data_IF_231821011950
#
_entry.id   IF_231821011950
#
_cell.length_a   1.000
_cell.length_b   1.000
_cell.length_c   1.000
_cell.angle_alpha   90.00
_cell.angle_beta   90.00
_cell.angle_gamma   90.00
#
_symmetry.space_group_name_H-M   'P 1'
#
loop_
_entity.id
_entity.type
_entity.pdbx_description
1 polymer ?
#
# COMPACT_ATOMS: atom_id res chain seq x y z
N UNK A 1 22.61 -1.09 -19.89
CA UNK A 1 21.48 -0.26 -19.69
C UNK A 1 21.12 1.32 -18.80
N UNK A 2 21.41 2.95 -19.78
CA UNK A 2 21.30 3.93 -19.04
C UNK A 2 20.41 4.21 -18.31
N UNK A 3 19.95 4.42 -17.01
CA UNK A 3 18.68 4.75 -16.06
C UNK A 3 18.67 6.06 -16.55
N UNK A 4 17.02 6.68 -17.05
CA UNK A 4 16.92 7.69 -17.19
C UNK A 4 16.20 8.13 -16.12
N UNK A 5 16.53 9.98 -15.77
CA UNK A 5 16.16 10.52 -14.56
C UNK A 5 14.07 10.30 -14.86
N UNK A 6 14.03 10.03 -15.70
CA UNK A 6 12.24 9.87 -15.88
C UNK A 6 11.74 8.92 -15.32
N UNK A 7 12.60 7.41 -15.62
CA UNK A 7 11.83 6.04 -14.74
C UNK A 7 12.25 5.93 -13.17
N UNK A 8 12.77 7.21 -12.34
CA UNK A 8 13.04 7.24 -11.38
C UNK A 8 11.90 7.29 -10.25
N UNK A 9 11.02 8.07 -10.70
CA UNK A 9 9.44 8.12 -9.95
C UNK A 9 9.04 7.13 -9.48
N UNK A 10 8.93 6.09 -10.93
CA UNK A 10 7.98 5.33 -10.90
C UNK A 10 8.77 3.81 -9.84
N UNK A 11 9.94 4.04 -9.96
CA UNK A 11 11.00 2.78 -9.20
C UNK A 11 10.37 3.16 -7.69
N UNK A 12 10.40 4.67 -7.63
CA UNK A 12 10.19 5.29 -5.56
C UNK A 12 8.89 4.97 -5.41
N UNK A 13 7.99 5.00 -5.72
CA UNK A 13 6.43 4.84 -6.06
C UNK A 13 6.05 3.39 -5.52
N UNK A 14 7.33 2.02 -6.76
CA UNK A 14 6.62 0.97 -6.47
C UNK A 14 7.79 0.41 -4.76
N UNK A 15 8.77 0.99 -4.72
CA UNK A 15 9.29 0.39 -3.30
C UNK A 15 9.20 0.95 -2.15
N UNK A 16 8.49 2.29 -2.45
CA UNK A 16 7.76 3.12 -1.10
C UNK A 16 6.45 2.36 -1.07
N UNK A 17 5.64 2.25 -1.92
CA UNK A 17 4.37 1.40 -1.73
C UNK A 17 4.50 -0.31 -1.09
N UNK A 18 5.79 -0.87 -1.64
CA UNK A 18 5.71 -1.84 -1.22
C UNK A 18 6.49 -2.08 0.71
N UNK A 19 7.49 -0.77 0.74
CA UNK A 19 7.70 -0.34 2.34
C UNK A 19 6.39 -0.39 2.99
N UNK A 20 5.18 0.20 2.67
CA UNK A 20 4.28 0.50 3.35
C UNK A 20 3.47 -0.28 3.76
N UNK A 21 3.43 -0.94 2.48
CA UNK A 21 2.21 -2.66 2.44
C UNK A 21 2.70 -3.53 3.67
N UNK A 22 4.45 -3.63 3.63
CA UNK A 22 5.50 -4.35 4.61
C UNK A 22 4.85 -4.15 6.02
N UNK A 23 4.83 -2.38 6.44
CA UNK A 23 5.21 -2.10 8.10
C UNK A 23 3.82 -2.41 8.42
N UNK A 24 2.71 -2.03 6.87
CA UNK A 24 1.50 -1.79 7.93
C UNK A 24 0.89 -3.47 8.23
N UNK A 25 1.50 -4.38 7.28
CA UNK A 25 1.43 -5.98 7.73
C UNK A 25 1.39 -6.31 9.17
N UNK A 26 3.00 -5.61 9.63
CA UNK A 26 3.45 -5.25 10.82
C UNK A 26 2.37 -4.85 12.14
N UNK A 27 2.59 -3.41 11.56
CA UNK A 27 1.08 -2.71 12.27
C UNK A 27 -0.05 -3.52 12.84
N UNK A 28 -0.87 -4.07 11.73
CA UNK A 28 -2.37 -5.05 12.00
C UNK A 28 -1.30 -6.21 12.77
N UNK A 29 -0.67 -6.87 13.02
CA UNK A 29 -0.28 -7.84 13.79
C UNK A 29 -0.21 -7.42 15.65
N UNK A 30 0.87 -6.00 15.23
CA UNK A 30 0.90 -5.46 16.97
C UNK A 30 -1.03 -4.80 17.01
N UNK A 31 -1.70 -4.56 16.35
CA UNK A 31 -3.35 -3.87 16.89
C UNK A 31 -3.83 -5.21 16.95
N UNK A 32 -4.24 -6.57 16.21
CA UNK A 32 -4.38 -7.65 16.55
C UNK A 32 -3.82 -8.46 18.26
N UNK A 33 -2.65 -7.90 18.76
CA UNK A 33 -2.03 -8.39 19.84
C UNK A 33 -2.85 -7.57 20.53
N UNK A 34 -3.01 -6.24 20.55
CA UNK A 34 -3.67 -5.06 21.70
C UNK A 34 -4.37 -5.27 22.15
N UNK A 35 -5.41 -5.63 20.42
CA UNK A 35 -6.67 -5.87 20.38
C UNK A 35 -7.53 -6.88 21.35
N UNK A 36 -6.65 -8.34 22.39
CA UNK A 36 -6.94 -8.99 23.05
C UNK A 36 -6.72 -8.10 24.25
N UNK A 37 -6.52 -7.23 24.46
CA UNK A 37 -6.15 -6.32 25.90
C UNK A 37 -6.89 -5.09 26.06
N UNK A 38 -7.87 -4.66 25.07
CA UNK A 38 -8.80 -3.85 25.10
C UNK A 38 -9.55 -4.00 26.13
N UNK A 39 -10.50 -5.38 26.32
CA UNK A 39 -11.76 -5.72 27.10
C UNK A 39 -11.05 -5.18 28.47
N UNK A 40 -9.77 -4.83 28.79
CA UNK A 40 -8.82 -4.67 30.08
C UNK A 40 -8.60 -3.14 30.61
N UNK A 41 -8.37 -2.26 29.27
CA UNK A 41 -7.48 -0.91 29.42
C UNK A 41 -8.56 -0.28 28.51
N UNK A 42 -9.57 -0.22 28.19
CA UNK A 42 -10.42 0.60 26.95
C UNK A 42 -9.96 0.99 25.72
N UNK A 43 -10.44 1.55 24.47
CA UNK A 43 -9.81 2.11 23.19
C UNK A 43 -8.93 2.86 23.78
N UNK A 44 -8.80 4.53 24.76
CA UNK A 44 -8.23 4.83 25.11
C UNK A 44 -6.73 5.00 25.36
N UNK A 45 -6.45 3.36 25.61
CA UNK A 45 -4.55 3.02 25.86
C UNK A 45 -3.79 2.77 24.04
N UNK A 46 -5.15 2.45 22.87
CA UNK A 46 -4.46 2.08 21.70
C UNK A 46 -4.21 3.59 21.33
N UNK A 47 -4.72 4.66 21.26
CA UNK A 47 -4.59 5.86 20.49
C UNK A 47 -3.02 6.06 20.37
N UNK A 48 -2.26 6.67 21.09
CA UNK A 48 -0.90 6.86 21.20
C UNK A 48 -0.20 5.88 20.26
N UNK A 49 -0.22 4.86 20.58
CA UNK A 49 0.77 3.42 20.16
C UNK A 49 0.21 2.90 18.77
N UNK A 50 -0.95 3.06 18.22
CA UNK A 50 -1.37 3.08 17.05
C UNK A 50 -1.26 4.61 16.26
N UNK A 51 -2.27 5.58 16.70
CA UNK A 51 -2.55 6.73 15.87
C UNK A 51 -1.02 6.94 14.89
N UNK A 52 0.19 7.44 16.01
CA UNK A 52 1.52 7.68 15.12
C UNK A 52 2.00 6.68 14.18
N UNK A 53 2.12 5.69 14.30
CA UNK A 53 2.44 4.88 13.21
C UNK A 53 1.46 4.52 11.73
N UNK A 54 -0.10 4.41 12.23
CA UNK A 54 -0.86 4.37 10.97
C UNK A 54 -0.91 5.84 10.27
N UNK A 55 -0.54 6.88 10.93
CA UNK A 55 -0.32 8.17 9.90
C UNK A 55 0.79 8.52 9.47
N UNK A 56 2.13 7.53 10.26
CA UNK A 56 3.17 7.84 9.32
C UNK A 56 3.12 6.73 8.21
N UNK A 57 2.69 5.68 7.94
CA UNK A 57 1.79 4.87 6.91
C UNK A 57 1.23 5.44 5.94
N UNK A 58 0.29 6.24 6.27
CA UNK A 58 -0.52 7.42 5.71
C UNK A 58 0.14 8.58 4.78
N UNK A 59 0.64 9.13 5.47
CA UNK A 59 1.69 9.97 4.80
C UNK A 59 2.90 9.52 3.81
N UNK A 60 3.25 8.37 3.97
CA UNK A 60 4.43 7.51 3.46
C UNK A 60 3.79 7.40 1.95
N UNK A 61 2.63 6.61 2.35
CA UNK A 61 1.83 6.62 1.24
C UNK A 61 1.06 7.64 0.22
N UNK A 62 0.48 8.27 0.87
CA UNK A 62 0.55 10.05 0.10
C UNK A 62 1.56 10.08 -0.74
N UNK A 63 3.12 10.14 -0.18
CA UNK A 63 4.13 10.45 -0.57
C UNK A 63 4.04 9.49 -2.34
N UNK A 64 4.02 8.43 -1.62
CA UNK A 64 4.54 7.66 -3.05
C UNK A 64 3.46 7.91 -4.22
N UNK A 65 2.20 8.31 -3.98
CA UNK A 65 1.12 8.62 -4.71
C UNK A 65 1.28 9.99 -5.34
N UNK A 66 1.58 10.25 -4.67
CA UNK A 66 2.18 12.36 -5.09
C UNK A 66 3.50 12.07 -5.76
N UNK A 67 4.67 11.15 -5.94
CA UNK A 67 5.44 11.53 -6.67
C UNK A 67 5.33 10.59 -7.70
N UNK A 68 4.16 9.49 -7.93
CA UNK A 68 3.41 8.78 -9.10
C UNK A 68 2.83 9.52 -10.26
N UNK A 69 1.90 10.71 -9.29
CA UNK A 69 1.40 11.67 -9.97
C UNK A 69 2.16 12.40 -11.15
N UNK A 70 3.01 13.18 -10.19
CA UNK A 70 4.06 13.97 -10.87
C UNK A 70 4.90 14.22 -11.55
N UNK A 71 5.14 12.62 -11.43
CA UNK A 71 5.62 12.47 -12.58
C UNK A 71 4.67 12.15 -14.66
N UNK A 72 3.70 12.08 -14.18
CA UNK A 72 2.87 12.40 -15.00
C UNK A 72 2.85 13.72 -16.05
N UNK A 73 3.16 13.49 -17.79
CA UNK A 73 3.74 14.89 -18.21
C UNK A 73 2.06 15.22 -18.39
N UNK A 74 0.95 15.24 -17.81
CA UNK A 74 0.01 15.54 -17.68
C UNK A 74 -1.07 15.22 -16.59
N UNK A 75 -0.51 16.00 -15.46
CA UNK A 75 -1.59 15.26 -14.19
C UNK A 75 -2.65 15.62 -14.35
N UNK A 76 -3.42 16.47 -14.70
CA UNK A 76 -5.14 16.66 -14.94
C UNK A 76 -5.55 15.92 -15.87
N UNK A 77 -4.93 14.79 -16.11
CA UNK A 77 -5.57 14.03 -17.64
C UNK A 77 -5.52 12.49 -16.49
N UNK A 78 -5.14 12.27 -15.26
CA UNK A 78 -4.72 11.32 -14.79
C UNK A 78 -5.50 10.10 -14.69
N UNK A 79 -6.74 10.79 -14.75
CA UNK A 79 -8.48 10.24 -14.52
C UNK A 79 -8.25 9.00 -15.89
N UNK A 80 -7.64 9.49 -16.76
CA UNK A 80 -7.79 8.64 -17.95
C UNK A 80 -6.96 7.03 -18.04
N UNK A 81 -5.81 7.54 -17.35
CA UNK A 81 -5.15 6.44 -16.78
C UNK A 81 -5.93 5.22 -16.03
N UNK A 82 -7.33 5.52 -15.54
CA UNK A 82 -7.86 4.31 -14.68
C UNK A 82 -9.23 3.85 -15.74
N UNK A 83 -9.31 4.59 -16.61
CA UNK A 83 -10.21 3.89 -17.44
C UNK A 83 -10.45 2.57 -17.90
N UNK A 84 -9.47 1.92 -18.11
CA UNK A 84 -9.23 0.55 -19.17
C UNK A 84 -8.94 -0.66 -17.63
N UNK A 85 -9.60 -0.63 -16.59
CA UNK A 85 -9.65 -1.85 -15.54
C UNK A 85 -9.12 -3.17 -15.50
N UNK A 86 -10.37 -3.31 -17.26
CA UNK A 86 -10.45 -5.01 -17.63
C UNK A 86 -9.64 -5.10 -18.31
N UNK A 87 -7.99 -4.49 -18.78
CA UNK A 87 -7.01 -5.09 -19.69
C UNK A 87 -5.98 -5.07 -19.20
N UNK A 88 -5.45 -3.30 -18.26
CA UNK A 88 -4.20 -2.42 -17.83
C UNK A 88 -4.07 -2.98 -16.68
N UNK A 89 -2.94 -3.64 -16.17
CA UNK A 89 -2.58 -4.11 -14.86
C UNK A 89 -2.10 -2.55 -14.24
N UNK A 90 -1.54 -1.53 -15.23
CA UNK A 90 -1.24 -0.32 -14.42
C UNK A 90 -2.14 0.55 -14.14
N UNK A 91 -3.70 0.03 -14.97
CA UNK A 91 -5.25 1.10 -14.63
C UNK A 91 -5.28 0.51 -12.94
N UNK A 92 -5.31 -0.97 -12.77
CA UNK A 92 -5.60 -1.81 -11.71
C UNK A 92 -4.19 -1.40 -10.69
N UNK A 93 -3.49 -1.56 -10.75
CA UNK A 93 -2.39 -0.88 -9.58
C UNK A 93 -2.82 0.85 -9.06
N UNK A 94 -3.17 1.36 -10.14
CA UNK A 94 -3.61 3.10 -9.60
C UNK A 94 -4.86 2.88 -8.88
N UNK A 95 -5.42 1.79 -8.86
CA UNK A 95 -7.33 1.43 -8.58
C UNK A 95 -6.70 0.39 -6.96
N UNK A 96 -6.01 0.09 -6.54
CA UNK A 96 -5.61 -0.55 -5.59
C UNK A 96 -4.74 -0.01 -4.99
N UNK A 97 -3.86 0.95 -5.01
CA UNK A 97 -2.94 2.15 -4.36
C UNK A 97 -3.89 2.90 -3.92
N UNK A 98 -5.09 3.61 -4.69
CA UNK A 98 -5.93 4.45 -3.89
C UNK A 98 -6.98 3.47 -3.04
N UNK A 99 -7.00 2.34 -3.12
CA UNK A 99 -8.11 1.58 -2.45
C UNK A 99 -7.11 1.92 -1.51
N UNK A 100 -6.02 1.17 -1.00
CA UNK A 100 -5.28 0.92 0.08
C UNK A 100 -4.41 2.41 0.75
N UNK A 101 -4.56 3.57 -0.21
CA UNK A 101 -4.57 4.67 1.12
C UNK A 101 -5.87 5.04 1.37
N UNK A 102 -6.53 4.70 0.53
CA UNK A 102 -8.28 5.32 1.30
C UNK A 102 -8.40 4.46 2.71
N UNK A 103 -8.20 3.21 2.61
CA UNK A 103 -8.51 2.33 3.90
C UNK A 103 -7.52 2.56 5.09
N UNK A 104 -6.11 3.12 4.85
CA UNK A 104 -5.12 3.83 5.72
C UNK A 104 -5.81 5.02 6.47
N UNK A 105 -6.24 5.92 4.90
CA UNK A 105 -7.07 6.70 6.01
C UNK A 105 -8.08 6.44 6.63
N UNK A 106 -8.56 5.73 6.70
CA UNK A 106 -10.37 5.23 7.34
C UNK A 106 -9.75 4.38 8.55
N UNK A 107 -8.63 3.90 8.65
CA UNK A 107 -7.95 3.35 9.78
C UNK A 107 -7.70 4.43 10.76
N UNK A 108 -6.49 5.57 10.03
CA UNK A 108 -6.11 6.36 11.07
C UNK A 108 -7.54 6.85 11.51
N UNK A 109 -8.51 7.88 10.89
CA UNK A 109 -9.62 8.48 11.25
C UNK A 109 -10.18 7.33 12.54
N UNK A 110 -10.48 6.30 12.03
CA UNK A 110 -10.59 5.24 13.04
C UNK A 110 -10.43 5.42 14.45
N UNK A 111 -8.89 5.32 14.59
CA UNK A 111 -8.39 5.28 15.57
C UNK A 111 -8.58 6.72 16.45
N UNK A 112 -8.18 7.78 15.98
CA UNK A 112 -8.38 8.97 15.99
C UNK A 112 -9.89 9.40 16.62
N UNK A 113 -10.61 8.77 16.47
CA UNK A 113 -12.08 8.74 16.95
C UNK A 113 -12.39 7.60 18.10
N UNK A 114 -11.47 6.51 17.89
CA UNK A 114 -11.83 5.43 18.79
C UNK A 114 -12.52 4.16 18.89
N UNK A 115 -12.78 4.29 17.67
CA UNK A 115 -14.08 3.11 17.17
C UNK A 115 -13.48 1.71 17.90
N UNK A 116 -14.48 0.80 17.89
CA UNK A 116 -14.50 -0.07 18.61
C UNK A 116 -13.30 -1.37 18.08
N UNK A 117 -12.84 -1.72 19.16
CA UNK A 117 -11.54 -3.39 18.42
C UNK A 117 -11.60 -3.48 17.30
N UNK A 118 -12.99 -4.14 17.26
CA UNK A 118 -13.65 -5.25 16.20
C UNK A 118 -13.35 -4.70 14.62
N UNK A 119 -14.07 -3.33 14.94
CA UNK A 119 -14.08 -2.45 13.57
C UNK A 119 -12.51 -2.02 12.88
N UNK A 120 -11.92 -1.73 13.93
CA UNK A 120 -10.25 -1.58 13.54
C UNK A 120 -9.63 -2.92 12.98
N UNK A 121 -10.13 -4.16 13.19
CA UNK A 121 -9.41 -5.51 13.32
C UNK A 121 -9.81 -5.90 11.99
N UNK A 122 -11.35 -5.43 11.82
CA UNK A 122 -11.72 -5.52 10.32
C UNK A 122 -11.38 -4.46 9.42
N UNK A 123 -11.08 -3.39 8.87
CA UNK A 123 -10.45 -2.51 8.49
C UNK A 123 -9.53 -2.86 8.33
N UNK A 124 -8.09 -3.55 9.10
CA UNK A 124 -6.69 -3.28 9.01
C UNK A 124 -6.95 -5.12 7.83
N UNK A 125 -7.78 -5.98 8.52
CA UNK A 125 -7.81 -7.47 7.78
C UNK A 125 -8.00 -6.83 6.36
N UNK A 126 -9.34 -6.45 6.02
CA UNK A 126 -9.48 -6.11 4.54
C UNK A 126 -8.43 -5.27 3.88
N UNK A 127 -7.81 -4.25 4.70
CA UNK A 127 -6.49 -4.02 4.12
C UNK A 127 -5.30 -3.99 4.18
N UNK A 128 -4.82 -5.03 4.82
CA UNK A 128 -4.09 -6.49 4.35
C UNK A 128 -4.37 -7.08 2.92
N UNK A 129 -5.62 -7.34 2.77
CA UNK A 129 -5.72 -8.10 1.13
C UNK A 129 -5.79 -7.08 0.24
N UNK A 130 -6.14 -5.90 0.76
CA UNK A 130 -5.83 -4.93 -0.50
C UNK A 130 -4.34 -4.87 -0.93
N UNK A 131 -3.39 -4.68 0.69
CA UNK A 131 -2.21 -4.27 0.16
C UNK A 131 -1.39 -5.61 -0.13
N UNK A 132 -1.77 -6.71 -0.16
CA UNK A 132 -1.26 -8.15 -0.84
C UNK A 132 -1.41 -8.04 -2.50
N UNK A 133 -3.06 -7.53 -2.62
CA UNK A 133 -3.43 -7.54 -4.11
C UNK A 133 -2.54 -6.30 -4.79
N UNK A 134 -2.33 -5.07 -4.24
CA UNK A 134 -1.86 -4.68 -5.12
C UNK A 134 -0.31 -5.00 -5.33
N UNK A 135 0.62 -5.45 -4.06
CA UNK A 135 1.83 -6.18 -5.05
C UNK A 135 1.71 -7.00 -5.61
N UNK A 136 1.21 -8.32 -5.89
CA UNK A 136 0.46 -8.47 -7.26
C UNK A 136 0.67 -8.22 -8.39
N UNK A 137 -0.13 -6.95 -8.03
CA UNK A 137 -0.66 -6.31 -9.59
C UNK A 137 0.62 -5.18 -9.98
N UNK A 138 1.56 -4.69 -9.11
CA UNK A 138 2.87 -4.19 -9.10
C UNK A 138 3.79 -5.32 -9.80
N UNK A 139 3.51 -6.15 -9.28
CA UNK A 139 4.67 -7.37 -9.89
C UNK A 139 3.89 -7.78 -11.51
N UNK A 140 2.93 -7.67 -12.09
CA UNK A 140 1.93 -8.65 -13.09
C UNK A 140 2.37 -7.33 -14.64
N UNK A 141 2.94 -6.02 -14.04
CA UNK A 141 3.33 -4.59 -14.93
C UNK A 141 4.66 -5.31 -15.16
N UNK A 142 5.62 -5.96 -15.06
CA UNK A 142 6.86 -6.21 -14.88
C UNK A 142 7.02 -7.38 -15.78
N UNK A 143 5.80 -8.81 -15.61
CA UNK A 143 6.13 -9.35 -16.23
C UNK A 143 5.78 -10.05 -17.59
N UNK A 144 6.51 -8.92 -18.37
CA UNK A 144 6.27 -8.87 -20.01
C UNK A 144 6.65 -10.39 -20.60
N UNK A 145 6.04 -10.63 -21.63
CA UNK A 145 6.56 -11.67 -22.41
C UNK A 145 7.69 -11.40 -23.06
N UNK A 146 7.82 -10.27 -23.62
CA UNK A 146 9.14 -9.43 -24.09
C UNK A 146 10.38 -9.30 -23.37
N UNK A 147 10.68 -9.21 -22.23
CA UNK A 147 11.42 -9.44 -21.14
C UNK A 147 11.45 -10.72 -20.45
N UNK A 148 12.12 -12.08 -21.22
CA UNK A 148 12.15 -13.21 -20.49
C UNK A 148 12.80 -13.30 -19.39
N UNK A 149 13.79 -12.51 -18.54
CA UNK A 149 14.05 -12.24 -17.92
C UNK A 149 13.57 -12.14 -16.33
N UNK A 150 12.55 -11.37 -16.79
CA UNK A 150 11.11 -10.76 -15.69
C UNK A 150 10.16 -11.46 -16.17
N UNK A 151 9.71 -12.30 -17.00
CA UNK A 151 8.21 -13.09 -17.31
C UNK A 151 8.49 -14.47 -16.58
N UNK A 152 8.64 -14.42 -15.10
CA UNK A 152 8.89 -15.66 -13.72
C UNK A 152 7.86 -15.39 -13.02
N UNK A 153 7.76 -16.29 -12.24
CA UNK A 153 7.21 -16.21 -10.99
C UNK A 153 8.34 -15.95 -9.76
N UNK A 154 9.60 -15.80 -9.84
CA UNK A 154 10.50 -14.90 -9.40
C UNK A 154 10.48 -13.68 -9.18
N UNK A 155 9.75 -12.89 -9.87
CA UNK A 155 9.68 -11.31 -10.00
C UNK A 155 8.17 -11.34 -8.93
N UNK A 156 7.38 -12.13 -8.85
CA UNK A 156 6.50 -11.76 -7.93
C UNK A 156 6.36 -11.92 -6.71
N UNK A 157 7.96 -13.20 -6.94
CA UNK A 157 8.23 -13.56 -5.03
C UNK A 157 9.29 -12.42 -4.71
N UNK A 158 10.28 -11.92 -5.95
CA UNK A 158 10.72 -10.27 -5.13
C UNK A 158 10.11 -9.34 -4.78
N UNK A 159 9.00 -8.86 -5.59
CA UNK A 159 8.18 -7.94 -5.21
C UNK A 159 7.72 -8.32 -3.73
N UNK A 160 7.08 -9.19 -3.30
CA UNK A 160 6.56 -9.62 -2.03
C UNK A 160 7.71 -9.92 -0.97
N UNK A 161 9.05 -10.16 -1.36
CA UNK A 161 10.33 -10.14 -0.85
C UNK A 161 10.53 -8.31 -0.38
N UNK A 162 10.56 -7.82 -1.35
CA UNK A 162 11.02 -6.48 -1.12
C UNK A 162 9.93 -5.79 -0.19
N UNK A 163 8.10 -6.27 0.31
CA UNK A 163 8.14 -5.21 0.93
C UNK A 163 7.59 -6.21 2.13
N UNK A 164 8.52 -7.72 2.39
CA UNK A 164 8.82 -8.05 4.33
C UNK A 164 10.14 -7.31 4.41
N UNK A 165 10.95 -7.08 3.25
CA UNK A 165 12.36 -6.60 3.84
C UNK A 165 12.45 -4.94 4.18
N UNK A 166 11.41 -4.52 3.24
CA UNK A 166 11.49 -2.62 3.15
C UNK A 166 10.44 -1.91 4.13
N UNK A 167 9.48 -3.08 4.48
CA UNK A 167 8.47 -2.46 5.63
C UNK A 167 9.18 -3.08 7.03
#
# INVERSE_FOLDING_TARGET
MKLNLKDWPLIVFTVLGQAVVGSFIFLFGLLAIYARHLDQFGSAWLYPRLFRPALSLLLLMGLSLLISLLHLGHPSSAYLAVVNLKTSWLSREILAACLFFTGLLLLTVSIFFGWLAAILLLISFLEVLVGLALIFIMSKIYRLPAVPAWNSFRTTLSFYLTALLAG
#
